data_IF_569687712314
#
_entry.id   IF_569687712314
#
_cell.length_a   1.000
_cell.length_b   1.000
_cell.length_c   1.000
_cell.angle_alpha   90.00
_cell.angle_beta   90.00
_cell.angle_gamma   90.00
#
_symmetry.space_group_name_H-M   'P 1'
#
loop_
_entity.id
_entity.type
_entity.pdbx_description
1 polymer ?
#
# COMPACT_ATOMS: atom_id res chain seq x y z
N UNK A 1 -14.35 24.00 -13.40
CA UNK A 1 -13.24 22.46 -13.46
C UNK A 1 -12.69 22.01 -11.96
N UNK A 2 -13.44 21.29 -11.47
CA UNK A 2 -12.73 21.00 -10.35
C UNK A 2 -11.73 20.89 -9.73
N UNK A 3 -10.99 21.53 -9.30
CA UNK A 3 -9.29 21.11 -8.82
C UNK A 3 -8.46 19.80 -8.66
N UNK A 4 -8.16 19.16 -9.61
CA UNK A 4 -7.71 17.82 -9.65
C UNK A 4 -6.86 17.83 -8.03
N UNK A 5 -7.23 16.43 -7.27
CA UNK A 5 -7.13 16.26 -5.77
C UNK A 5 -5.55 15.84 -6.13
N UNK A 6 -4.37 16.20 -5.26
CA UNK A 6 -3.16 16.03 -5.54
C UNK A 6 -3.00 14.52 -4.54
N UNK A 7 -2.21 14.12 -4.84
CA UNK A 7 -1.66 12.55 -4.56
C UNK A 7 -1.91 12.47 -2.51
N UNK A 8 -1.24 13.38 -2.09
CA UNK A 8 -1.74 13.78 -0.70
C UNK A 8 -3.03 13.94 -0.69
N UNK A 9 -4.05 14.46 -0.77
CA UNK A 9 -5.52 14.33 -1.06
C UNK A 9 -6.00 12.84 -1.03
N UNK A 10 -5.38 12.08 -1.89
CA UNK A 10 -5.96 10.89 -2.29
C UNK A 10 -5.01 9.91 -0.94
N UNK A 11 -4.00 9.78 -0.38
CA UNK A 11 -3.34 9.06 0.62
C UNK A 11 -4.56 10.01 2.15
N UNK A 12 -4.86 11.14 2.47
CA UNK A 12 -5.53 11.45 3.42
C UNK A 12 -6.98 11.20 3.62
N UNK A 13 -7.75 10.55 2.15
CA UNK A 13 -9.00 9.75 2.01
C UNK A 13 -8.78 8.04 2.15
N UNK A 14 -7.55 7.97 1.88
CA UNK A 14 -7.19 6.30 1.85
C UNK A 14 -7.07 5.91 3.46
N UNK A 15 -6.18 6.75 4.28
CA UNK A 15 -5.83 5.95 5.44
C UNK A 15 -6.57 7.21 6.28
N UNK A 16 -7.06 8.10 6.16
CA UNK A 16 -7.53 8.80 7.32
C UNK A 16 -8.61 8.73 7.96
N UNK A 17 -9.63 7.59 7.35
CA UNK A 17 -11.21 6.73 7.86
C UNK A 17 -11.09 5.73 8.76
N UNK A 18 -9.36 4.95 8.35
CA UNK A 18 -9.18 4.17 8.99
C UNK A 18 -8.77 3.86 10.57
N UNK A 19 -9.49 2.58 11.06
CA UNK A 19 -9.94 2.72 12.50
C UNK A 19 -9.03 1.71 12.83
N UNK A 20 -8.62 1.30 14.18
CA UNK A 20 -8.04 0.03 14.72
C UNK A 20 -6.59 0.10 14.41
N UNK A 21 -6.17 -1.32 14.67
CA UNK A 21 -4.82 -1.45 14.33
C UNK A 21 -4.22 -1.52 12.56
N UNK A 22 -3.97 -0.95 12.17
CA UNK A 22 -3.30 -0.77 11.25
C UNK A 22 -2.03 -1.00 10.61
N UNK A 23 -1.78 -1.31 9.84
CA UNK A 23 -0.37 -2.30 8.81
C UNK A 23 -0.18 -1.43 7.66
N UNK A 24 1.00 0.07 7.58
CA UNK A 24 0.99 0.07 6.22
C UNK A 24 2.57 -0.79 5.58
N UNK A 25 2.24 -1.19 4.37
CA UNK A 25 3.08 -2.29 3.27
C UNK A 25 4.14 -1.02 2.89
N UNK A 26 5.41 -1.12 3.05
CA UNK A 26 6.27 -0.02 1.97
C UNK A 26 5.93 0.97 2.67
N UNK A 27 6.41 1.92 3.92
CA UNK A 27 5.97 2.86 4.43
C UNK A 27 6.98 4.25 3.64
N UNK A 28 7.96 3.64 2.91
CA UNK A 28 8.37 4.54 2.55
C UNK A 28 9.16 5.47 3.31
N UNK A 29 9.22 6.86 2.95
CA UNK A 29 9.48 7.98 3.78
C UNK A 29 8.60 8.37 4.71
N UNK A 30 7.15 7.79 5.19
CA UNK A 30 6.66 8.33 6.08
C UNK A 30 5.51 8.70 5.45
N UNK A 31 5.40 9.14 3.96
CA UNK A 31 4.29 10.13 2.96
C UNK A 31 2.70 9.72 3.42
N UNK A 32 2.36 8.81 4.57
CA UNK A 32 0.83 8.63 4.68
C UNK A 32 0.97 9.02 6.40
N UNK A 33 2.23 8.79 6.97
CA UNK A 33 2.23 8.46 8.61
C UNK A 33 1.28 9.91 8.98
N UNK A 34 1.46 11.02 8.48
CA UNK A 34 0.50 12.48 8.86
C UNK A 34 -0.64 12.43 8.72
N UNK A 35 -1.46 11.15 8.25
CA UNK A 35 -3.05 10.84 7.58
C UNK A 35 -4.02 10.43 8.53
N UNK A 36 -2.45 9.37 9.70
CA UNK A 36 -3.74 8.51 10.13
C UNK A 36 -4.09 9.02 11.73
N UNK A 37 -5.22 9.57 11.79
CA UNK A 37 -5.87 10.62 12.29
C UNK A 37 -7.05 9.74 13.59
N UNK A 38 -7.78 8.58 12.83
CA UNK A 38 -8.30 7.73 13.19
C UNK A 38 -8.02 5.78 13.38
N UNK A 39 -6.61 6.08 13.54
CA UNK A 39 -6.14 4.99 13.67
C UNK A 39 -5.94 4.26 15.46
N UNK A 40 -6.13 3.28 15.73
CA UNK A 40 -5.39 3.05 17.17
C UNK A 40 -3.87 2.84 17.68
N UNK A 41 -3.12 2.31 16.69
CA UNK A 41 -2.37 2.21 16.44
C UNK A 41 -1.63 1.77 15.06
N UNK A 42 -0.43 2.37 14.42
CA UNK A 42 -0.23 2.43 13.15
C UNK A 42 1.07 1.45 13.15
N UNK A 43 1.63 0.31 12.75
CA UNK A 43 2.81 -0.24 12.29
C UNK A 43 2.85 0.44 10.97
N UNK A 44 3.96 -0.29 10.41
CA UNK A 44 4.86 0.37 9.15
C UNK A 44 6.01 -0.69 8.45
N UNK A 45 6.12 -1.45 7.98
CA UNK A 45 7.29 -1.84 7.21
C UNK A 45 8.11 -1.42 5.95
N UNK A 46 9.33 -1.02 6.27
CA UNK A 46 9.74 -0.97 5.00
C UNK A 46 11.45 -1.50 4.69
N UNK A 47 11.55 -2.53 3.47
CA UNK A 47 13.10 -3.77 3.55
C UNK A 47 14.07 -2.21 2.95
N UNK A 48 14.15 -0.87 2.73
CA UNK A 48 15.30 -0.44 2.19
C UNK A 48 15.71 0.58 3.84
N UNK A 49 16.31 0.14 4.42
CA UNK A 49 17.13 1.10 5.74
C UNK A 49 16.80 2.29 5.75
N UNK A 50 17.93 2.95 5.07
CA UNK A 50 17.83 4.46 4.83
C UNK A 50 16.35 5.27 4.58
N UNK A 51 15.14 4.53 3.81
CA UNK A 51 13.64 4.75 3.81
C UNK A 51 13.38 4.79 5.15
N UNK A 52 13.65 3.22 5.73
CA UNK A 52 12.86 3.03 6.93
C UNK A 52 13.91 4.38 8.28
N UNK A 53 14.60 4.56 8.19
CA UNK A 53 15.32 5.55 9.01
C UNK A 53 14.45 6.50 9.01
N UNK A 54 14.07 6.99 7.50
CA UNK A 54 13.20 8.68 7.71
C UNK A 54 12.03 8.30 7.68
N UNK A 55 11.34 7.26 7.51
CA UNK A 55 9.89 6.75 7.96
C UNK A 55 9.73 6.46 9.44
N UNK A 56 10.87 6.37 10.17
CA UNK A 56 10.57 6.07 12.07
C UNK A 56 11.05 7.81 12.27
N UNK A 57 11.95 8.43 11.57
CA UNK A 57 11.49 10.23 12.01
C UNK A 57 10.36 11.06 11.78
N UNK A 58 10.02 10.53 10.71
CA UNK A 58 8.40 10.57 10.50
C UNK A 58 7.22 9.94 11.34
N UNK A 59 7.24 8.84 11.68
CA UNK A 59 6.61 8.13 12.49
C UNK A 59 6.04 9.31 14.12
N UNK A 60 7.46 9.10 14.61
CA UNK A 60 7.86 10.17 15.53
C UNK A 60 7.06 11.83 15.97
N UNK A 61 7.05 12.25 14.98
CA UNK A 61 6.40 13.41 15.16
C UNK A 61 4.70 13.64 14.48
N UNK A 62 4.55 12.43 13.59
CA UNK A 62 3.54 12.08 13.29
C UNK A 62 2.45 11.81 14.80
N UNK A 63 2.53 10.95 15.25
CA UNK A 63 2.17 10.00 16.73
C UNK A 63 2.31 11.35 17.20
N UNK A 64 3.40 12.15 17.81
CA UNK A 64 3.33 13.06 18.65
C UNK A 64 2.24 13.90 18.43
N UNK A 65 1.62 14.57 16.99
CA UNK A 65 1.33 15.53 16.80
C UNK A 65 -0.52 15.25 16.74
N UNK A 66 -0.48 13.48 16.44
CA UNK A 66 -1.69 13.34 16.29
C UNK A 66 -2.10 12.34 17.38
N UNK A 67 -1.07 11.55 18.35
CA UNK A 67 -1.62 11.07 19.52
C UNK A 67 -2.28 9.63 19.69
N UNK A 68 -1.30 9.53 18.07
CA UNK A 68 -1.53 7.80 17.48
C UNK A 68 0.04 6.84 17.64
N UNK A 69 -0.04 6.28 18.46
CA UNK A 69 0.90 5.20 18.43
C UNK A 69 1.77 4.91 17.24
N UNK A 70 2.68 5.41 16.37
CA UNK A 70 3.50 4.83 15.35
C UNK A 70 4.31 4.23 15.35
N UNK A 71 4.66 2.96 14.59
CA UNK A 71 6.43 2.51 14.82
C UNK A 71 6.63 2.14 13.75
N UNK A 72 7.73 1.60 13.05
CA UNK A 72 8.29 1.46 11.76
C UNK A 72 9.14 0.54 11.57
N UNK A 73 9.23 -1.01 11.29
CA UNK A 73 10.53 -1.89 11.25
C UNK A 73 10.70 -2.23 9.69
N UNK A 74 11.85 -2.67 9.57
CA UNK A 74 12.93 -3.24 8.24
C UNK A 74 12.21 -4.40 8.52
N UNK A 75 11.58 -4.56 7.04
CA UNK A 75 11.01 -5.43 6.91
C UNK A 75 10.70 -5.84 5.48
N UNK A 76 10.38 -7.00 4.34
CA UNK A 76 9.51 -7.45 3.20
C UNK A 76 8.57 -7.41 3.57
N UNK A 77 7.84 -7.26 2.35
CA UNK A 77 6.09 -7.60 2.42
C UNK A 77 6.03 -9.25 2.21
N UNK A 78 6.58 -9.84 1.78
CA UNK A 78 7.12 -11.13 1.97
C UNK A 78 7.01 -11.70 3.21
N UNK A 79 7.71 -11.39 4.24
CA UNK A 79 7.93 -11.85 5.53
C UNK A 79 7.64 -10.55 6.55
N UNK A 80 6.28 -10.80 7.02
CA UNK A 80 6.14 -9.33 8.16
C UNK A 80 6.52 -10.17 9.50
N UNK A 81 7.06 -9.44 10.62
CA UNK A 81 7.31 -9.75 11.92
C UNK A 81 6.01 -9.13 12.43
N UNK A 82 4.94 -9.73 12.50
CA UNK A 82 3.82 -9.69 12.96
C UNK A 82 3.16 -10.99 13.17
N UNK A 83 2.22 -11.43 14.20
CA UNK A 83 1.63 -12.20 14.63
C UNK A 83 0.34 -12.54 13.54
N UNK A 84 -0.05 -13.53 13.51
CA UNK A 84 -1.62 -14.25 12.81
C UNK A 84 -2.71 -12.76 13.52
N UNK A 85 -3.46 -12.36 12.93
CA UNK A 85 -4.96 -11.77 13.09
C UNK A 85 -4.30 -10.38 13.86
N UNK A 86 -3.38 -10.08 13.54
CA UNK A 86 -3.34 -8.69 14.54
C UNK A 86 -3.73 -6.70 14.12
N UNK A 87 -4.20 -7.63 12.68
CA UNK A 87 -4.37 -6.04 12.05
C UNK A 87 -5.99 -5.86 11.55
N UNK A 88 -6.74 -4.74 11.88
CA UNK A 88 -8.00 -4.68 11.59
C UNK A 88 -7.90 -4.44 9.75
N UNK A 89 -6.42 -3.40 9.37
CA UNK A 89 -6.87 -2.83 8.13
C UNK A 89 -5.31 -2.79 7.48
N UNK A 90 -4.77 -3.02 6.49
CA UNK A 90 -3.79 -3.48 5.79
C UNK A 90 -3.53 -2.32 4.47
N UNK A 91 -2.34 -1.38 4.35
CA UNK A 91 -2.63 -0.15 3.25
C UNK A 91 -1.10 -0.52 2.73
N UNK A 92 -1.29 -0.27 1.39
CA UNK A 92 -0.34 -0.47 0.47
C UNK A 92 -0.75 0.28 -0.67
N UNK A 93 0.49 1.96 -0.61
CA UNK A 93 0.15 2.64 -1.33
C UNK A 93 1.45 2.99 -2.24
N UNK A 94 1.33 2.37 -3.38
CA UNK A 94 2.27 2.73 -4.66
C UNK A 94 3.68 1.79 -4.42
N UNK A 95 3.56 1.06 -3.87
CA UNK A 95 4.49 -0.13 -3.29
C UNK A 95 3.90 -1.59 -3.62
N UNK A 96 2.34 -2.30 -3.84
CA UNK A 96 2.90 -3.60 -4.43
C UNK A 96 3.00 -3.70 -6.01
N UNK A 97 3.10 -2.66 -6.99
CA UNK A 97 4.29 -2.45 -8.30
C UNK A 97 5.11 -3.21 -8.03
N UNK A 98 5.79 -2.89 -7.32
CA UNK A 98 7.67 -2.93 -6.51
C UNK A 98 7.69 -4.49 -6.00
N UNK A 99 6.89 -4.94 -5.21
CA UNK A 99 6.82 -5.98 -4.33
C UNK A 99 7.59 -7.16 -5.45
N UNK A 100 8.51 -8.09 -4.93
CA UNK A 100 9.22 -9.34 -5.55
C UNK A 100 8.51 -10.05 -5.86
N UNK A 101 7.94 -10.64 -4.97
CA UNK A 101 6.76 -11.92 -4.33
C UNK A 101 5.32 -11.73 -4.34
N UNK A 102 4.49 -11.27 -4.85
CA UNK A 102 3.03 -10.42 -4.84
C UNK A 102 2.30 -11.64 -4.14
N UNK A 103 2.53 -12.83 -4.58
CA UNK A 103 1.76 -13.98 -3.76
C UNK A 103 1.99 -14.47 -2.97
N UNK A 104 3.84 -13.67 -2.30
CA UNK A 104 4.15 -14.54 -0.91
C UNK A 104 3.66 -13.30 -0.06
N UNK A 105 3.48 -11.73 -0.47
CA UNK A 105 3.47 -10.97 0.13
C UNK A 105 1.31 -11.27 0.57
N UNK A 106 1.16 -11.42 -0.24
CA UNK A 106 -0.58 -11.52 -0.08
C UNK A 106 -1.05 -12.69 0.86
N UNK A 107 -0.11 -13.84 0.56
CA UNK A 107 -0.12 -14.74 2.18
C UNK A 107 -0.01 -14.26 3.46
N UNK A 108 0.87 -13.52 3.76
CA UNK A 108 1.47 -12.38 4.52
C UNK A 108 0.26 -11.33 5.46
N UNK A 109 -0.37 -10.99 4.10
CA UNK A 109 -1.46 -10.06 4.30
C UNK A 109 -2.17 -10.65 5.08
N UNK A 110 -2.98 -11.78 4.30
CA UNK A 110 -4.17 -12.81 4.80
C UNK A 110 -3.55 -13.11 6.20
N UNK A 111 -2.56 -13.62 6.27
CA UNK A 111 -2.26 -14.19 7.55
C UNK A 111 -2.48 -13.03 9.04
N UNK A 112 -1.75 -11.67 8.82
CA UNK A 112 -1.88 -10.70 10.09
C UNK A 112 -3.15 -9.78 10.21
N UNK A 113 -3.87 -10.22 8.64
CA UNK A 113 -5.58 -9.36 8.78
C UNK A 113 -6.04 -10.07 9.88
N UNK A 114 -6.93 -9.22 10.25
CA UNK A 114 -8.02 -10.16 11.50
C UNK A 114 -9.23 -11.27 10.41
N UNK A 115 -10.03 -11.92 10.57
CA UNK A 115 -11.01 -12.35 10.42
C UNK A 115 -11.92 -10.71 10.62
N UNK A 116 -12.67 -10.73 8.56
CA UNK A 116 -13.19 -9.05 8.67
C UNK A 116 -12.48 -8.05 8.11
N UNK A 117 -11.04 -7.92 8.34
CA UNK A 117 -10.22 -7.14 7.90
C UNK A 117 -10.03 -7.27 6.58
N UNK A 118 -9.33 -5.84 6.25
CA UNK A 118 -9.43 -5.53 4.83
C UNK A 118 -8.44 -4.99 4.64
N UNK A 119 -7.81 -5.01 2.98
CA UNK A 119 -6.66 -4.92 2.12
C UNK A 119 -6.93 -3.01 1.87
N UNK A 120 -6.35 -2.22 1.74
CA UNK A 120 -6.78 -0.83 1.46
C UNK A 120 -5.41 -0.42 0.40
N UNK A 121 -5.82 0.07 -0.80
CA UNK A 121 -4.76 0.47 -1.55
C UNK A 121 -5.14 1.47 -2.35
N UNK A 122 -3.96 2.23 -2.53
CA UNK A 122 -3.41 3.33 -3.78
C UNK A 122 -2.09 2.50 -4.50
N UNK A 123 -2.90 2.30 -5.78
CA UNK A 123 -1.56 1.72 -6.74
C UNK A 123 -1.49 1.97 -8.08
N UNK A 124 -0.38 2.14 -8.68
CA UNK A 124 -0.51 2.60 -10.03
C UNK A 124 -0.21 0.50 -10.62
N UNK A 125 -1.50 0.20 -11.55
CA UNK A 125 -2.00 -0.80 -12.09
C UNK A 125 -1.75 -0.97 -13.76
N UNK A 126 -1.89 -2.11 -14.37
CA UNK A 126 -1.80 -2.25 -15.77
C UNK A 126 -2.74 -1.58 -16.54
N UNK A 127 -2.52 -0.54 -17.33
CA UNK A 127 -3.89 -0.15 -18.15
C UNK A 127 -4.89 -1.27 -18.57
N UNK A 128 -6.11 -0.60 -18.48
CA UNK A 128 -6.92 -1.53 -19.44
C UNK A 128 -7.26 -1.41 -21.10
N UNK A 129 -6.73 -0.51 -22.03
CA UNK A 129 -6.43 -0.16 -23.30
C UNK A 129 -5.63 -1.07 -23.53
N UNK A 130 -5.63 -2.21 -24.79
CA UNK A 130 -4.82 -2.89 -25.18
C UNK A 130 -3.26 -1.84 -25.37
N UNK A 131 -3.74 -0.98 -26.11
CA UNK A 131 -1.97 -0.34 -26.80
C UNK A 131 -1.54 -0.12 -25.83
N UNK A 132 -2.00 0.71 -24.68
CA UNK A 132 -1.41 1.34 -23.26
C UNK A 132 -1.11 0.04 -22.79
N UNK A 133 -1.40 -0.93 -22.88
CA UNK A 133 -1.06 -2.56 -21.86
C UNK A 133 -0.15 -3.27 -22.24
N UNK A 134 0.02 -3.02 -24.05
CA UNK A 134 1.18 -3.29 -24.64
C UNK A 134 2.15 -2.37 -24.73
N UNK A 135 2.30 -1.29 -24.28
CA UNK A 135 3.51 -0.05 -24.39
C UNK A 135 4.07 -0.29 -22.96
N UNK A 136 2.86 -0.75 -21.74
CA UNK A 136 3.47 -0.66 -20.19
C UNK A 136 4.41 -1.92 -20.72
N UNK A 137 4.20 -3.48 -21.20
CA UNK A 137 4.90 -4.34 -21.32
C UNK A 137 5.94 -4.33 -21.98
N UNK A 138 6.37 -3.33 -22.59
CA UNK A 138 7.50 -3.50 -23.57
C UNK A 138 8.50 -1.90 -22.83
N UNK A 139 8.35 -1.48 -21.87
CA UNK A 139 8.69 -0.07 -21.12
C UNK A 139 8.73 -0.93 -19.65
N UNK A 140 8.24 -2.10 -19.14
CA UNK A 140 8.42 -2.30 -18.01
C UNK A 140 10.39 -2.83 -17.75
N UNK A 141 10.83 -3.78 -18.35
CA UNK A 141 12.10 -4.37 -18.07
C UNK A 141 13.41 -3.04 -17.62
N UNK A 142 13.06 -1.77 -18.90
CA UNK A 142 14.00 -0.78 -18.71
C UNK A 142 13.49 -0.15 -17.12
N UNK A 143 11.88 0.17 -17.16
CA UNK A 143 11.79 0.56 -15.86
C UNK A 143 11.92 0.78 -14.61
N UNK A 144 11.80 -0.82 -14.51
CA UNK A 144 11.69 -1.80 -12.98
C UNK A 144 13.57 -1.50 -12.35
N UNK A 145 14.63 -1.17 -13.26
CA UNK A 145 15.61 -0.94 -12.98
C UNK A 145 15.81 0.88 -12.51
N UNK A 146 14.97 1.72 -12.82
CA UNK A 146 15.34 2.51 -12.35
C UNK A 146 13.99 3.39 -11.53
N UNK A 147 12.95 2.61 -11.32
CA UNK A 147 11.77 3.04 -10.36
C UNK A 147 11.44 1.97 -9.73
N UNK A 148 12.64 1.46 -8.89
CA UNK A 148 12.43 0.81 -7.46
C UNK A 148 11.94 -1.01 -8.06
N UNK A 149 12.17 -1.22 -9.11
CA UNK A 149 11.66 -2.49 -9.06
C UNK A 149 10.19 -2.53 -9.20
N UNK A 150 9.49 -0.81 -9.76
CA UNK A 150 8.16 -0.90 -10.19
C UNK A 150 7.59 -1.65 -11.40
N UNK A 151 6.69 -2.71 -11.35
CA UNK A 151 5.91 -3.38 -13.08
C UNK A 151 5.18 -2.32 -13.23
N UNK A 152 5.24 -1.82 -14.60
CA UNK A 152 3.76 -1.30 -15.25
C UNK A 152 2.88 -1.79 -16.00
N UNK A 153 3.30 -3.08 -15.92
CA UNK A 153 2.20 -3.96 -16.15
C UNK A 153 1.88 -4.39 -15.11
N UNK A 154 2.01 -4.56 -13.97
CA UNK A 154 1.18 -5.02 -13.06
C UNK A 154 -0.41 -5.22 -12.53
N UNK A 155 -0.73 -7.02 -12.81
CA UNK A 155 -2.44 -6.59 -13.14
C UNK A 155 -3.04 -6.80 -11.60
N UNK A 156 -2.69 -5.97 -10.59
CA UNK A 156 -3.03 -5.77 -9.36
C UNK A 156 -4.24 -6.40 -9.24
N UNK A 157 -5.70 -6.27 -9.73
CA UNK A 157 -6.59 -6.39 -9.66
C UNK A 157 -7.09 -7.73 -9.74
N UNK A 158 -6.58 -8.56 -10.81
CA UNK A 158 -6.68 -9.77 -11.20
C UNK A 158 -5.91 -10.99 -10.57
N UNK A 159 -4.52 -10.48 -9.95
CA UNK A 159 -3.80 -11.08 -8.87
C UNK A 159 -5.20 -11.29 -7.59
N UNK A 160 -5.59 -10.02 -7.20
CA UNK A 160 -6.32 -9.98 -6.09
C UNK A 160 -7.50 -11.32 -6.34
N UNK A 161 -8.40 -10.64 -7.13
CA UNK A 161 -9.54 -11.70 -7.55
C UNK A 161 -8.99 -13.07 -7.78
N UNK A 162 -8.01 -13.33 -8.34
CA UNK A 162 -7.63 -14.71 -8.58
C UNK A 162 -7.54 -15.52 -7.08
N UNK A 163 -6.64 -14.48 -6.39
CA UNK A 163 -6.57 -14.86 -4.76
C UNK A 163 -7.82 -15.24 -4.06
N UNK A 164 -9.20 -14.96 -4.61
CA UNK A 164 -10.27 -15.15 -4.03
C UNK A 164 -11.17 -13.53 -3.04
N UNK A 165 -9.97 -12.75 -3.13
CA UNK A 165 -10.47 -11.54 -2.79
C UNK A 165 -11.81 -10.71 -3.70
N UNK A 166 -12.41 -10.72 -2.60
CA UNK A 166 -13.82 -9.39 -3.19
C UNK A 166 -13.27 -8.15 -3.17
N UNK A 167 -13.54 -7.45 -4.20
CA UNK A 167 -12.36 -5.87 -4.71
C UNK A 167 -13.45 -5.30 -4.78
N UNK A 168 -13.19 -4.25 -4.56
CA UNK A 168 -14.21 -2.55 -4.26
C UNK A 168 -13.12 -1.92 -4.32
N UNK A 169 -13.39 -1.08 -5.85
CA UNK A 169 -12.72 0.12 -6.40
C UNK A 169 -13.35 1.04 -5.88
N UNK A 170 -12.99 2.57 -5.49
CA UNK A 170 -13.19 3.22 -5.38
C UNK A 170 -13.16 4.59 -6.33
N UNK A 171 -11.99 4.61 -6.97
CA UNK A 171 -11.66 5.56 -7.91
C UNK A 171 -10.70 5.10 -8.81
N UNK A 172 -10.69 5.22 -10.20
CA UNK A 172 -9.50 4.92 -11.01
C UNK A 172 -9.38 5.73 -11.63
N UNK A 173 -8.23 6.84 -12.07
CA UNK A 173 -7.46 7.83 -12.96
C UNK A 173 -6.14 7.22 -13.56
N UNK A 174 -6.47 6.91 -14.81
CA UNK A 174 -5.47 6.07 -15.62
C UNK A 174 -5.15 5.18 -15.18
N UNK A 175 -3.40 5.09 -15.00
CA UNK A 175 -3.19 3.67 -14.20
C UNK A 175 -3.31 3.94 -12.64
N UNK A 176 -3.98 4.41 -11.58
CA UNK A 176 -3.76 5.29 -10.31
C UNK A 176 -5.34 4.68 -10.08
N UNK A 177 -5.53 3.49 -9.02
CA UNK A 177 -6.73 2.89 -8.86
C UNK A 177 -6.45 2.95 -6.78
N UNK A 178 -7.65 3.54 -6.75
CA UNK A 178 -7.86 3.15 -4.80
C UNK A 178 -8.89 2.38 -4.85
N UNK A 179 -8.45 1.60 -4.27
CA UNK A 179 -9.56 0.14 -3.85
C UNK A 179 -9.46 -0.56 -2.36
N UNK A 180 -10.17 -1.49 -2.20
CA UNK A 180 -10.61 -2.04 -0.27
C UNK A 180 -10.84 -3.25 -0.95
N UNK A 181 -9.44 -4.56 -0.76
CA UNK A 181 -10.14 -6.18 -0.45
C UNK A 181 -10.36 -6.26 0.45
N UNK A 182 -11.23 -7.23 0.60
CA UNK A 182 -11.50 -8.18 1.66
C UNK A 182 -11.94 -9.93 1.22
N UNK A 183 -11.35 -10.53 2.05
CA UNK A 183 -11.64 -12.11 1.78
C UNK A 183 -12.98 -12.21 1.97
#
# INVERSE_FOLDING_TARGET
MPLLPSLSAWRARLVGPLQGRVLEIGVGRGENLAHYRSASLVAGIEPHPERAAAAQAAARRASQALGVPMQVSIAPAEALPFPQDAFDAVVSSLVFCSVDEPEAALGEIERVLRPDGALWMVEHIRPQAPVLAHLTDVATPAWRRIAYNCHLNRPTLDVLRARGWRVQVFSRRGVFVKLRAQR
#
